data_IF_067950184894
#
_entry.id   IF_067950184894
#
_cell.length_a   1.000
_cell.length_b   1.000
_cell.length_c   1.000
_cell.angle_alpha   90.00
_cell.angle_beta   90.00
_cell.angle_gamma   90.00
#
_symmetry.space_group_name_H-M   'P 1'
#
loop_
_entity.id
_entity.type
_entity.pdbx_description
1 polymer ?
#
# COMPACT_ATOMS: atom_id res chain seq x y z
N UNK A 1 96.07 -2.13 -80.47
CA UNK A 1 96.50 -1.28 -79.48
C UNK A 1 95.03 -0.34 -79.38
N UNK A 2 93.87 -0.85 -78.88
CA UNK A 2 92.85 -0.26 -78.69
C UNK A 2 92.07 -0.26 -77.29
N UNK A 3 91.54 0.68 -76.99
CA UNK A 3 90.74 0.61 -75.65
C UNK A 3 89.51 1.13 -75.88
N UNK A 4 88.56 0.24 -75.26
CA UNK A 4 87.03 0.18 -75.50
C UNK A 4 86.98 1.29 -73.98
N UNK A 5 85.85 2.31 -74.48
CA UNK A 5 84.93 2.62 -73.73
C UNK A 5 83.77 2.58 -73.77
N UNK A 6 82.35 1.93 -73.04
CA UNK A 6 80.97 1.55 -73.13
C UNK A 6 80.79 0.96 -71.49
N UNK A 7 80.24 1.74 -71.00
CA UNK A 7 79.53 1.37 -70.23
C UNK A 7 78.77 2.40 -69.29
N UNK A 8 77.34 2.88 -68.78
CA UNK A 8 77.15 4.02 -67.85
C UNK A 8 75.71 4.13 -68.34
N UNK A 9 74.82 4.15 -68.80
CA UNK A 9 73.89 4.42 -68.98
C UNK A 9 72.55 3.50 -68.54
N UNK A 10 72.16 2.62 -67.97
CA UNK A 10 71.54 1.47 -67.80
C UNK A 10 71.46 1.89 -66.49
N UNK A 11 72.10 1.90 -65.43
CA UNK A 11 72.04 2.02 -64.01
C UNK A 11 71.23 3.06 -63.18
N UNK A 12 71.18 3.95 -63.87
CA UNK A 12 70.46 5.52 -63.30
C UNK A 12 69.01 5.14 -63.99
N UNK A 13 68.69 4.60 -64.49
CA UNK A 13 66.83 4.68 -65.46
C UNK A 13 66.52 3.45 -64.00
N UNK A 14 66.85 2.38 -63.60
CA UNK A 14 66.42 1.36 -62.81
C UNK A 14 66.47 1.73 -60.92
N UNK A 15 67.50 3.36 -60.73
CA UNK A 15 67.27 3.57 -59.69
C UNK A 15 65.87 4.74 -59.26
N UNK A 16 65.75 5.19 -60.56
CA UNK A 16 64.41 6.50 -60.61
C UNK A 16 63.13 5.46 -60.52
N UNK A 17 62.86 4.65 -61.23
CA UNK A 17 62.02 3.80 -61.22
C UNK A 17 61.43 3.16 -60.07
N UNK A 18 62.71 2.79 -59.10
CA UNK A 18 62.35 2.42 -57.98
C UNK A 18 62.17 2.92 -56.81
N UNK A 19 63.07 4.18 -57.05
CA UNK A 19 62.10 5.70 -55.94
C UNK A 19 61.25 5.69 -55.88
N UNK A 20 60.37 6.06 -57.90
CA UNK A 20 58.93 6.17 -57.90
C UNK A 20 58.00 5.31 -57.11
N UNK A 21 58.12 3.78 -57.29
CA UNK A 21 57.47 3.40 -56.88
C UNK A 21 57.40 2.79 -55.45
N UNK A 22 58.59 3.57 -54.62
CA UNK A 22 58.53 3.42 -53.07
C UNK A 22 57.87 4.75 -52.96
N UNK A 23 57.69 5.57 -53.31
CA UNK A 23 57.39 6.96 -53.09
C UNK A 23 55.30 6.85 -53.47
N UNK A 24 54.67 6.02 -54.59
CA UNK A 24 53.88 5.52 -54.62
C UNK A 24 53.25 5.01 -53.31
N UNK A 25 53.96 3.74 -53.08
CA UNK A 25 53.49 2.81 -51.93
C UNK A 25 53.31 3.43 -50.63
N UNK A 26 54.01 4.88 -50.19
CA UNK A 26 54.51 5.08 -48.93
C UNK A 26 53.09 6.23 -48.72
N UNK A 27 52.44 6.93 -49.74
CA UNK A 27 51.44 7.17 -49.91
C UNK A 27 50.05 6.38 -49.92
N UNK A 28 50.39 5.60 -50.24
CA UNK A 28 48.80 4.75 -49.94
C UNK A 28 48.85 4.14 -48.83
N UNK A 29 50.13 3.98 -47.90
CA UNK A 29 50.11 2.98 -46.55
C UNK A 29 49.68 4.68 -45.67
N UNK A 30 50.17 5.77 -45.99
CA UNK A 30 49.69 6.98 -45.26
C UNK A 30 48.03 7.41 -45.25
N UNK A 31 47.42 6.63 -45.76
CA UNK A 31 45.63 6.94 -46.27
C UNK A 31 44.81 6.01 -45.35
N UNK A 32 45.93 4.60 -45.54
CA UNK A 32 45.33 3.89 -44.58
C UNK A 32 45.70 3.91 -42.70
N UNK A 33 46.45 4.37 -42.72
CA UNK A 33 47.00 4.49 -41.31
C UNK A 33 46.49 5.72 -40.96
N UNK A 34 45.94 6.88 -41.10
CA UNK A 34 45.02 7.69 -41.16
C UNK A 34 43.10 7.42 -41.01
N UNK A 35 42.79 6.15 -42.00
CA UNK A 35 41.82 5.98 -42.04
C UNK A 35 41.63 5.28 -40.52
N UNK A 36 42.69 4.35 -39.98
CA UNK A 36 42.98 3.04 -38.97
C UNK A 36 42.54 4.23 -37.51
N UNK A 37 43.89 5.31 -37.73
CA UNK A 37 43.40 6.26 -36.86
C UNK A 37 42.16 7.36 -36.34
N UNK A 38 41.11 7.37 -37.28
CA UNK A 38 39.93 7.91 -37.40
C UNK A 38 38.87 6.60 -37.07
N UNK A 39 39.21 5.73 -37.22
CA UNK A 39 37.99 4.74 -36.88
C UNK A 39 38.44 4.15 -34.99
N UNK A 40 39.94 4.16 -34.69
CA UNK A 40 40.55 4.20 -33.63
C UNK A 40 39.91 5.47 -32.62
N UNK A 41 39.59 6.72 -33.41
CA UNK A 41 39.00 7.98 -32.31
C UNK A 41 37.84 7.39 -32.43
N UNK A 42 37.23 7.12 -33.30
CA UNK A 42 35.51 6.32 -33.39
C UNK A 42 35.29 5.35 -32.20
N UNK A 43 35.81 4.28 -32.52
CA UNK A 43 35.46 3.61 -31.58
C UNK A 43 35.80 3.98 -30.16
N UNK A 44 37.34 4.40 -29.81
CA UNK A 44 37.31 5.55 -28.71
C UNK A 44 35.95 6.41 -27.66
N UNK A 45 35.83 7.00 -28.82
CA UNK A 45 34.80 7.85 -28.68
C UNK A 45 33.05 7.37 -28.35
N UNK A 46 32.93 6.37 -29.22
CA UNK A 46 31.76 5.55 -28.92
C UNK A 46 31.72 4.63 -27.46
N UNK A 47 32.97 4.24 -27.19
CA UNK A 47 32.80 3.63 -25.61
C UNK A 47 33.41 4.88 -24.56
N UNK A 48 33.58 5.98 -24.69
CA UNK A 48 33.68 7.10 -23.72
C UNK A 48 31.86 7.18 -23.24
N UNK A 49 31.01 7.81 -24.48
CA UNK A 49 30.12 7.96 -24.26
C UNK A 49 28.98 6.95 -23.82
N UNK A 50 29.04 5.34 -24.40
CA UNK A 50 28.65 4.54 -23.77
C UNK A 50 29.03 4.02 -22.30
N UNK A 51 30.33 4.51 -21.94
CA UNK A 51 30.30 4.32 -20.41
C UNK A 51 30.14 5.75 -19.63
N UNK A 52 29.81 6.58 -20.13
CA UNK A 52 29.21 8.29 -19.76
C UNK A 52 27.44 7.73 -19.12
N UNK A 53 27.16 6.90 -20.25
CA UNK A 53 25.58 6.73 -20.03
C UNK A 53 25.20 5.67 -18.99
N UNK A 54 26.50 4.80 -19.22
CA UNK A 54 26.53 3.62 -18.02
C UNK A 54 26.38 4.41 -16.48
N UNK A 55 27.54 5.23 -16.37
CA UNK A 55 27.54 5.78 -15.13
C UNK A 55 25.89 6.67 -14.73
N UNK A 56 25.97 7.52 -15.55
CA UNK A 56 24.69 7.82 -15.27
C UNK A 56 23.23 7.49 -15.46
N UNK A 57 23.14 6.16 -15.45
CA UNK A 57 22.05 5.45 -15.35
C UNK A 57 22.13 4.62 -14.15
N UNK A 58 23.70 3.96 -13.60
CA UNK A 58 23.68 3.61 -11.99
C UNK A 58 23.36 4.74 -10.95
N UNK A 59 23.66 5.90 -11.63
CA UNK A 59 23.82 7.62 -10.41
C UNK A 59 22.47 7.42 -10.26
N UNK A 60 21.24 7.30 -11.61
CA UNK A 60 19.90 7.79 -11.70
C UNK A 60 19.12 6.70 -10.89
N UNK A 61 19.79 5.27 -10.61
CA UNK A 61 19.28 4.29 -9.74
C UNK A 61 19.37 4.42 -9.14
N UNK A 62 20.96 4.37 -7.99
CA UNK A 62 20.97 4.56 -6.80
C UNK A 62 20.94 5.98 -6.22
N UNK A 63 20.65 6.63 -6.64
CA UNK A 63 19.74 8.20 -6.19
C UNK A 63 18.03 7.70 -6.10
N UNK A 64 17.43 6.92 -7.10
CA UNK A 64 16.13 6.62 -6.78
C UNK A 64 16.41 5.59 -5.47
N UNK A 65 17.07 4.42 -5.16
CA UNK A 65 17.55 3.52 -4.05
C UNK A 65 17.06 4.09 -3.08
N UNK A 66 18.23 5.25 -2.87
CA UNK A 66 18.13 5.81 -1.79
C UNK A 66 16.84 6.56 -1.08
N UNK A 67 16.43 7.22 -2.22
CA UNK A 67 15.04 8.36 -1.95
C UNK A 67 14.44 7.27 -1.43
N UNK A 68 13.97 6.07 -2.11
CA UNK A 68 13.24 4.66 -1.34
C UNK A 68 13.13 4.52 0.13
N UNK A 69 14.79 4.09 0.21
CA UNK A 69 15.16 3.96 1.51
C UNK A 69 14.74 5.32 2.94
N UNK A 70 14.83 6.50 2.46
CA UNK A 70 14.80 7.55 3.30
C UNK A 70 13.44 7.49 3.05
N UNK A 71 12.09 7.13 2.27
CA UNK A 71 11.07 7.42 2.38
C UNK A 71 10.29 6.31 3.04
N UNK A 72 10.84 5.50 3.04
CA UNK A 72 10.80 4.20 4.42
C UNK A 72 11.45 4.18 5.66
N UNK A 73 12.15 4.92 5.98
CA UNK A 73 12.79 5.38 7.23
C UNK A 73 11.90 6.67 7.58
N UNK A 74 11.49 7.60 7.01
CA UNK A 74 10.40 8.30 7.20
C UNK A 74 9.11 7.78 7.83
N UNK A 75 8.49 6.69 6.87
CA UNK A 75 7.49 6.11 7.01
C UNK A 75 7.96 5.60 8.77
N UNK A 76 8.83 4.49 9.10
CA UNK A 76 9.05 3.95 10.17
C UNK A 76 9.23 4.74 11.02
N UNK A 77 9.94 6.16 10.77
CA UNK A 77 9.92 7.33 11.90
C UNK A 77 8.75 7.50 12.41
N UNK A 78 7.74 7.55 11.48
CA UNK A 78 6.31 8.35 11.84
C UNK A 78 5.46 7.14 12.75
N UNK A 79 5.70 5.87 12.53
CA UNK A 79 5.47 4.57 12.77
C UNK A 79 5.82 4.75 14.36
N UNK A 80 7.24 5.02 14.61
CA UNK A 80 7.85 4.95 16.14
C UNK A 80 7.07 6.28 17.05
N UNK A 81 7.07 6.80 16.37
CA UNK A 81 6.69 8.16 17.32
C UNK A 81 4.81 7.99 17.41
N UNK A 82 4.25 7.25 16.53
CA UNK A 82 2.93 7.56 16.92
C UNK A 82 2.72 5.43 17.82
N UNK A 83 3.59 5.10 18.17
CA UNK A 83 3.99 3.95 19.09
C UNK A 83 3.97 4.53 20.33
N UNK A 84 5.04 5.72 20.74
CA UNK A 84 4.52 6.21 21.72
C UNK A 84 2.89 6.38 23.24
N UNK A 85 3.36 6.19 24.11
CA UNK A 85 1.46 6.10 24.77
C UNK A 85 1.31 7.39 25.25
N UNK A 86 2.20 8.24 25.09
CA UNK A 86 1.60 9.61 25.24
C UNK A 86 1.00 10.58 23.90
N UNK A 87 1.22 9.50 22.90
CA UNK A 87 0.73 10.28 21.33
C UNK A 87 -0.86 9.70 20.97
N UNK A 88 -1.09 11.18 21.21
CA UNK A 88 -3.01 10.22 21.10
C UNK A 88 -3.27 10.77 19.56
N UNK A 89 -4.13 10.32 18.83
CA UNK A 89 -4.58 10.71 17.29
C UNK A 89 -4.67 12.49 17.71
N UNK A 90 -4.81 13.05 16.73
CA UNK A 90 -4.31 14.65 16.60
C UNK A 90 -3.15 14.78 17.08
N UNK A 91 -2.35 14.44 17.39
CA UNK A 91 -1.32 15.27 17.90
C UNK A 91 0.04 15.52 16.91
N UNK A 92 0.53 16.70 17.09
CA UNK A 92 0.92 17.82 15.97
C UNK A 92 2.51 17.37 15.92
N UNK A 93 3.23 15.88 16.68
CA UNK A 93 3.80 15.27 16.44
C UNK A 93 3.80 14.46 15.30
N UNK A 94 2.33 13.63 15.35
CA UNK A 94 2.38 12.96 13.83
C UNK A 94 2.32 13.53 12.34
N UNK A 95 2.54 15.12 12.26
CA UNK A 95 3.32 15.54 11.22
C UNK A 95 4.89 16.50 11.17
N UNK A 96 5.59 15.60 10.68
CA UNK A 96 7.15 16.22 10.85
C UNK A 96 7.48 16.53 9.79
N UNK A 97 8.35 17.58 9.16
CA UNK A 97 9.29 17.39 8.24
C UNK A 97 11.01 17.65 8.72
N UNK A 98 11.22 16.17 8.61
CA UNK A 98 13.17 16.31 9.03
C UNK A 98 13.90 16.89 7.97
N UNK A 99 13.59 17.61 7.00
CA UNK A 99 14.94 17.94 6.22
C UNK A 99 14.34 19.50 4.89
N UNK A 100 14.75 18.73 3.95
CA UNK A 100 14.46 20.06 2.42
C UNK A 100 13.64 18.73 2.22
N UNK A 101 13.43 17.39 1.99
CA UNK A 101 12.84 16.98 1.17
C UNK A 101 12.27 15.57 1.79
N UNK A 102 12.25 15.46 3.56
CA UNK A 102 11.89 14.54 4.12
C UNK A 102 10.88 15.01 4.79
N UNK A 103 9.81 14.24 5.16
CA UNK A 103 8.91 13.97 6.23
C UNK A 103 7.96 12.88 6.42
N UNK A 104 7.56 13.18 7.54
CA UNK A 104 6.06 12.24 8.01
C UNK A 104 5.09 12.61 7.93
N UNK A 105 3.84 11.75 7.43
CA UNK A 105 2.32 11.63 7.91
C UNK A 105 1.91 10.61 8.64
N UNK A 106 1.11 10.98 9.98
CA UNK A 106 0.54 9.83 10.28
C UNK A 106 -0.57 9.59 10.74
N UNK A 107 -1.52 8.86 10.43
CA UNK A 107 -3.19 8.85 10.90
C UNK A 107 -2.74 7.64 11.99
N UNK A 108 -3.90 8.28 12.56
CA UNK A 108 -3.73 7.09 13.92
C UNK A 108 -5.54 7.00 13.96
N UNK A 109 -5.93 5.74 13.86
CA UNK A 109 -7.87 5.73 13.88
C UNK A 109 -8.36 4.31 14.88
N UNK A 110 -8.81 4.53 15.74
CA UNK A 110 -9.27 2.73 16.13
C UNK A 110 -9.99 1.91 14.97
N UNK A 111 -9.36 1.09 15.76
CA UNK A 111 -9.57 -0.51 14.95
C UNK A 111 -11.18 -0.68 15.24
N UNK A 112 -11.19 -0.50 16.10
CA UNK A 112 -12.66 -1.15 16.98
C UNK A 112 -13.79 -0.15 15.82
N UNK A 113 -13.83 0.93 15.13
CA UNK A 113 -14.71 1.42 14.15
C UNK A 113 -14.70 1.04 13.36
N UNK A 114 -14.24 -0.47 12.63
CA UNK A 114 -14.26 -1.36 11.48
C UNK A 114 -15.17 -2.57 11.60
N UNK A 115 -16.12 -3.13 11.09
CA UNK A 115 -16.19 -4.20 10.85
C UNK A 115 -15.63 -5.50 11.14
N UNK A 116 -15.61 -6.27 12.26
CA UNK A 116 -14.56 -7.43 12.33
C UNK A 116 -15.66 -8.49 12.07
N UNK A 117 -15.17 -8.79 11.18
CA UNK A 117 -15.25 -10.13 9.90
C UNK A 117 -15.88 -11.29 11.69
N UNK A 118 -14.21 -11.59 11.98
CA UNK A 118 -14.26 -12.78 12.52
C UNK A 118 -15.92 -12.40 13.66
N UNK A 119 -15.86 -11.82 14.07
CA UNK A 119 -17.11 -11.05 14.99
C UNK A 119 -18.59 -11.31 14.71
N UNK A 120 -18.36 -10.93 13.35
CA UNK A 120 -19.50 -11.05 12.71
C UNK A 120 -20.24 -11.93 12.63
N UNK A 121 -19.59 -12.99 12.27
CA UNK A 121 -20.10 -14.25 11.53
C UNK A 121 -19.74 -15.41 12.73
N UNK A 122 -19.22 -14.99 14.16
CA UNK A 122 -18.73 -15.92 14.88
C UNK A 122 -20.37 -16.65 15.52
N UNK A 123 -20.54 -17.82 15.86
CA UNK A 123 -21.71 -18.76 16.06
C UNK A 123 -22.91 -17.97 15.30
N UNK A 124 -22.71 -17.38 14.17
CA UNK A 124 -24.14 -16.98 12.91
C UNK A 124 -24.84 -16.48 13.51
N UNK A 125 -24.81 -15.90 14.76
CA UNK A 125 -25.66 -14.59 15.27
C UNK A 125 -26.64 -13.62 14.26
N UNK A 126 -27.95 -13.70 14.10
CA UNK A 126 -28.70 -12.92 12.95
C UNK A 126 -28.52 -12.13 12.62
N UNK A 127 -28.07 -10.88 14.34
CA UNK A 127 -28.79 -9.44 14.36
C UNK A 127 -26.51 -9.07 13.73
N UNK A 128 -25.85 -9.90 14.37
CA UNK A 128 -24.73 -10.03 13.91
C UNK A 128 -24.34 -9.50 12.08
N UNK A 129 -24.50 -11.31 11.93
CA UNK A 129 -24.73 -11.43 10.33
C UNK A 129 -25.72 -10.29 9.86
N UNK A 130 -26.44 -9.93 9.76
CA UNK A 130 -27.52 -8.94 9.77
C UNK A 130 -26.78 -7.33 9.50
N UNK A 131 -25.82 -7.17 10.48
CA UNK A 131 -24.99 -5.83 10.21
C UNK A 131 -24.02 -5.95 9.02
N UNK A 132 -23.55 -7.04 8.67
CA UNK A 132 -22.99 -7.42 7.61
C UNK A 132 -23.70 -7.25 6.48
N UNK A 133 -25.22 -7.95 6.06
CA UNK A 133 -25.70 -7.46 5.17
C UNK A 133 -26.77 -6.36 4.58
N UNK A 134 -26.58 -5.19 6.02
CA UNK A 134 -26.74 -4.22 5.47
C UNK A 134 -25.53 -3.15 5.23
N UNK A 135 -24.61 -3.39 5.68
CA UNK A 135 -23.77 -3.05 4.79
C UNK A 135 -22.87 -3.15 3.37
N UNK A 136 -23.00 -3.99 3.30
CA UNK A 136 -23.55 -4.76 1.70
C UNK A 136 -24.73 -4.11 1.20
N UNK A 137 -25.45 -4.16 1.59
CA UNK A 137 -26.74 -2.95 0.89
C UNK A 137 -26.65 -1.65 0.58
N UNK A 138 -26.10 -1.14 1.63
CA UNK A 138 -25.43 0.33 1.25
C UNK A 138 -24.37 0.68 0.23
N UNK A 139 -23.75 -0.49 0.23
CA UNK A 139 -22.49 -0.37 -0.92
C UNK A 139 -23.10 -0.88 -2.25
N UNK A 140 -24.09 -1.10 -2.29
CA UNK A 140 -24.93 -1.43 -3.33
C UNK A 140 -24.67 -3.05 -3.98
N UNK A 141 -24.40 -3.84 -3.57
CA UNK A 141 -24.67 -5.19 -4.12
C UNK A 141 -25.91 -5.59 -3.51
N UNK A 142 -26.69 -6.44 -5.11
CA UNK A 142 -27.75 -6.73 -5.40
C UNK A 142 -28.01 -7.78 -4.17
N UNK A 143 -29.40 -8.33 -3.91
CA UNK A 143 -30.03 -8.93 -3.18
C UNK A 143 -28.99 -10.65 -2.97
N UNK A 144 -29.37 -10.93 -3.77
CA UNK A 144 -28.92 -12.50 -4.12
C UNK A 144 -27.19 -12.72 -4.52
N UNK A 145 -26.69 -11.27 -4.44
CA UNK A 145 -25.23 -11.66 -4.29
C UNK A 145 -24.54 -11.23 -3.52
N UNK A 146 -25.60 -10.67 -2.27
CA UNK A 146 -25.64 -10.64 -0.54
C UNK A 146 -25.52 -11.57 0.05
N UNK A 147 -26.94 -12.66 -0.26
CA UNK A 147 -27.13 -13.50 0.38
C UNK A 147 -26.15 -14.71 -0.10
N UNK A 148 -24.98 -14.86 -1.11
CA UNK A 148 -24.54 -16.12 -1.47
C UNK A 148 -23.09 -15.25 -1.01
N UNK A 149 -22.79 -13.84 -1.23
CA UNK A 149 -21.57 -13.40 -0.19
C UNK A 149 -21.92 -14.20 1.22
N UNK A 150 -22.56 -13.87 2.10
CA UNK A 150 -22.49 -13.79 3.32
C UNK A 150 -22.65 -15.24 3.48
N UNK A 151 -23.07 -16.59 2.74
CA UNK A 151 -23.43 -17.65 2.90
C UNK A 151 -22.06 -18.50 2.71
N UNK A 152 -21.87 -18.10 1.70
CA UNK A 152 -20.19 -18.43 1.20
C UNK A 152 -19.27 -17.93 2.14
N UNK A 153 -19.07 -16.72 2.92
CA UNK A 153 -18.08 -16.55 4.08
C UNK A 153 -18.44 -17.28 5.30
N UNK A 154 -19.93 -17.51 5.76
CA UNK A 154 -20.26 -18.42 6.90
C UNK A 154 -19.74 -19.52 6.55
N UNK A 155 -19.87 -20.35 5.44
CA UNK A 155 -19.09 -21.67 5.11
C UNK A 155 -17.32 -21.63 5.40
N UNK A 156 -17.23 -20.69 4.69
CA UNK A 156 -15.64 -20.33 5.14
C UNK A 156 -15.18 -20.59 6.21
N UNK A 157 -15.37 -19.85 7.47
CA UNK A 157 -14.86 -19.55 8.65
C UNK A 157 -15.64 -21.01 9.93
N UNK A 158 -17.10 -21.30 8.97
CA UNK A 158 -17.93 -22.67 9.75
C UNK A 158 -16.52 -23.97 10.06
N UNK A 159 -16.22 -23.76 11.05
CA UNK A 159 -15.38 -25.22 11.60
C UNK A 159 -16.15 -26.38 11.46
N UNK A 160 -16.89 -26.80 11.35
CA UNK A 160 -18.58 -27.75 10.70
C UNK A 160 -18.05 -28.17 9.15
N UNK A 161 -17.72 -28.78 8.55
CA UNK A 161 -17.23 -29.24 7.23
C UNK A 161 -18.83 -29.89 6.87
N UNK A 162 -19.50 -29.98 7.69
CA UNK A 162 -20.76 -30.73 7.54
C UNK A 162 -22.09 -29.39 6.87
N UNK A 163 -21.95 -28.74 7.36
CA UNK A 163 -22.55 -27.68 7.46
C UNK A 163 -22.38 -26.84 6.09
N UNK A 164 -23.70 -26.51 5.14
CA UNK A 164 -23.31 -25.96 4.29
C UNK A 164 -24.42 -25.24 3.96
N UNK A 165 -23.99 -23.58 3.43
CA UNK A 165 -25.24 -22.58 3.66
C UNK A 165 -25.82 -22.87 2.82
N UNK A 166 -27.01 -22.21 2.20
CA UNK A 166 -28.22 -22.45 0.73
C UNK A 166 -27.47 -21.63 -0.17
N UNK A 167 -26.77 -20.80 -0.13
CA UNK A 167 -26.55 -19.71 -1.30
C UNK A 167 -24.89 -19.81 -1.74
N UNK A 168 -24.44 -20.75 -1.20
CA UNK A 168 -22.61 -21.00 -1.16
C UNK A 168 -22.88 -21.86 -1.81
N UNK A 169 -21.54 -21.73 -2.68
CA UNK A 169 -21.27 -23.25 -3.35
C UNK A 169 -20.90 -24.24 -3.03
N UNK A 170 -21.15 -25.69 -3.33
CA UNK A 170 -20.57 -26.87 -2.79
C UNK A 170 -18.58 -26.65 -3.25
N UNK A 171 -18.05 -27.43 -2.28
CA UNK A 171 -16.67 -27.73 -2.03
C UNK A 171 -16.42 -28.40 -3.30
N UNK A 172 -15.44 -27.87 -4.22
CA UNK A 172 -14.86 -28.65 -5.37
C UNK A 172 -13.17 -28.87 -5.36
N UNK A 173 -12.67 -29.25 -6.12
CA UNK A 173 -11.38 -29.57 -5.95
C UNK A 173 -10.69 -28.09 -6.11
N UNK A 174 -11.10 -27.38 -6.59
CA UNK A 174 -10.86 -25.54 -7.16
C UNK A 174 -11.48 -24.63 -5.88
N UNK A 175 -12.11 -25.31 -4.73
CA UNK A 175 -12.46 -24.71 -4.35
C UNK A 175 -13.11 -24.84 -2.54
N UNK A 176 -12.04 -24.42 -1.82
CA UNK A 176 -12.00 -25.15 -0.74
C UNK A 176 -11.84 -24.07 0.22
N UNK A 177 -13.38 -24.12 0.97
CA UNK A 177 -13.42 -22.94 2.35
C UNK A 177 -12.38 -23.57 3.65
N UNK A 178 -11.74 -22.37 4.14
CA UNK A 178 -10.83 -22.69 5.51
C UNK A 178 -11.20 -23.35 6.52
N UNK A 179 -12.54 -23.51 6.42
CA UNK A 179 -13.60 -23.88 7.88
C UNK A 179 -12.37 -23.62 9.32
N UNK A 180 -11.82 -21.90 9.05
CA UNK A 180 -11.44 -21.29 10.28
C UNK A 180 -11.73 -19.85 9.84
N UNK A 181 -11.54 -19.33 11.70
CA UNK A 181 -12.14 -17.51 11.32
C UNK A 181 -10.66 -17.07 10.48
N UNK A 182 -10.90 -16.11 9.29
CA UNK A 182 -10.34 -15.55 8.80
C UNK A 182 -8.74 -14.94 9.81
N UNK A 183 -7.33 -15.39 9.03
CA UNK A 183 -6.45 -15.04 9.59
C UNK A 183 -6.10 -13.29 8.79
N UNK A 184 -6.75 -12.90 8.01
CA UNK A 184 -7.17 -11.68 6.79
C UNK A 184 -7.86 -11.09 6.52
N UNK A 185 -7.85 -10.22 6.21
CA UNK A 185 -9.34 -9.40 5.58
C UNK A 185 -8.99 -9.65 4.08
N UNK A 186 -7.69 -9.79 3.44
CA UNK A 186 -7.49 -10.26 2.45
C UNK A 186 -8.26 -11.55 1.79
N UNK A 187 -8.32 -12.54 2.51
CA UNK A 187 -8.68 -13.41 2.36
C UNK A 187 -10.26 -13.77 1.97
N UNK A 188 -11.20 -12.66 1.90
CA UNK A 188 -12.45 -12.25 0.96
C UNK A 188 -12.13 -12.61 -0.18
N UNK A 189 -11.06 -12.33 -1.10
CA UNK A 189 -10.71 -12.52 -2.27
C UNK A 189 -10.89 -13.89 -2.69
N UNK A 190 -10.69 -14.87 -1.94
CA UNK A 190 -10.58 -16.14 -1.71
C UNK A 190 -12.35 -16.68 -1.83
N UNK A 191 -12.95 -15.82 -1.10
CA UNK A 191 -14.28 -16.01 -1.10
C UNK A 191 -15.33 -16.43 -2.20
N UNK A 192 -15.95 -17.32 -2.40
CA UNK A 192 -17.00 -17.03 -3.97
C UNK A 192 -17.93 -16.21 -3.62
N UNK A 193 -18.12 -15.03 -4.68
CA UNK A 193 -19.32 -14.17 -4.47
C UNK A 193 -18.22 -12.58 -4.42
N UNK A 194 -17.24 -12.86 -3.63
CA UNK A 194 -16.61 -11.38 -2.89
C UNK A 194 -15.98 -11.07 -4.11
N UNK A 195 -15.38 -11.40 -4.65
CA UNK A 195 -14.16 -10.88 -6.20
C UNK A 195 -14.51 -9.67 -6.79
N UNK A 196 -15.56 -9.19 -7.11
CA UNK A 196 -16.10 -8.12 -7.53
C UNK A 196 -16.28 -7.06 -6.87
N UNK A 197 -16.45 -7.31 -5.38
CA UNK A 197 -16.96 -6.29 -4.31
C UNK A 197 -15.30 -5.97 -4.15
N UNK A 198 -14.54 -7.13 -3.60
CA UNK A 198 -12.70 -6.30 -3.65
C UNK A 198 -12.05 -6.16 -4.12
N UNK A 199 -12.82 -5.98 -5.72
CA UNK A 199 -11.54 -5.60 -6.98
C UNK A 199 -11.75 -3.98 -7.19
N UNK A 200 -12.86 -3.28 -5.93
CA UNK A 200 -13.38 -2.30 -5.92
C UNK A 200 -12.19 -0.99 -4.90
N UNK A 201 -11.60 0.14 -5.68
CA UNK A 201 -10.76 0.86 -4.55
C UNK A 201 -11.20 1.39 -2.95
N UNK A 202 -10.49 1.29 -2.10
CA UNK A 202 -10.84 1.34 -0.69
C UNK A 202 -12.10 0.01 0.01
N UNK A 203 -12.19 -0.93 -0.44
CA UNK A 203 -13.15 -2.27 -0.17
C UNK A 203 -13.15 -2.58 1.23
N UNK A 204 -11.92 -2.68 1.24
CA UNK A 204 -11.10 -3.18 2.96
C UNK A 204 -11.50 -1.88 4.07
N UNK A 205 -11.62 -1.08 3.99
CA UNK A 205 -11.48 0.35 4.70
C UNK A 205 -12.45 0.03 5.88
N UNK A 206 -13.88 -0.28 5.82
CA UNK A 206 -14.48 -0.74 7.09
C UNK A 206 -14.39 -2.63 7.24
N UNK A 207 -13.48 -2.80 6.91
CA UNK A 207 -13.25 -4.31 7.80
C UNK A 207 -12.27 -4.69 8.59
N UNK A 208 -12.50 -5.23 9.54
CA UNK A 208 -11.44 -6.24 10.67
C UNK A 208 -11.19 -6.97 11.01
N UNK A 209 -10.24 -7.89 11.30
CA UNK A 209 -10.35 -9.27 11.92
C UNK A 209 -9.48 -9.09 13.46
N UNK A 210 -9.14 -7.57 13.84
CA UNK A 210 -8.20 -7.30 14.52
C UNK A 210 -8.95 -6.33 15.95
N UNK A 211 -10.30 -6.03 16.02
CA UNK A 211 -10.86 -5.54 17.09
C UNK A 211 -11.36 -6.05 18.00
N UNK A 212 -12.00 -5.76 19.31
CA UNK A 212 -12.69 -6.61 20.43
C UNK A 212 -13.71 -7.23 20.04
N UNK A 213 -14.59 -7.14 18.47
CA UNK A 213 -15.66 -7.23 18.06
C UNK A 213 -16.92 -5.80 18.10
N UNK A 214 -17.59 -6.13 19.30
CA UNK A 214 -18.58 -5.26 19.11
C UNK A 214 -17.85 -3.41 18.48
N UNK A 215 -18.65 -3.04 17.77
CA UNK A 215 -18.33 -1.51 16.99
C UNK A 215 -18.54 -0.16 17.65
N UNK A 216 -17.09 0.04 18.06
CA UNK A 216 -16.52 1.07 18.40
C UNK A 216 -17.05 2.72 18.24
N UNK A 217 -17.80 3.10 18.60
CA UNK A 217 -18.93 3.82 17.93
C UNK A 217 -18.50 5.20 18.19
N UNK A 218 -16.79 5.59 18.60
CA UNK A 218 -15.83 6.83 18.58
C UNK A 218 -15.10 6.57 17.40
N UNK A 219 -15.26 5.33 16.59
CA UNK A 219 -14.14 5.55 15.32
C UNK A 219 -14.89 5.21 14.39
N UNK A 220 -16.24 4.59 14.43
CA UNK A 220 -17.25 4.03 13.18
C UNK A 220 -17.49 4.87 11.94
N UNK A 221 -16.84 4.84 11.25
CA UNK A 221 -17.84 5.20 10.09
C UNK A 221 -19.15 5.57 9.88
N UNK A 222 -19.40 6.18 8.19
CA UNK A 222 -20.65 7.26 8.65
C UNK A 222 -21.82 5.52 7.92
N UNK A 223 -20.89 4.41 6.61
CA UNK A 223 -21.06 3.59 6.31
C UNK A 223 -21.82 2.36 7.26
N UNK A 224 -20.44 2.37 8.48
CA UNK A 224 -20.39 1.27 9.57
C UNK A 224 -21.70 1.62 10.75
N UNK A 225 -22.07 2.67 10.86
CA UNK A 225 -22.86 3.31 11.74
C UNK A 225 -24.47 3.07 10.76
N UNK A 226 -24.81 3.32 9.67
CA UNK A 226 -25.72 2.99 8.98
C UNK A 226 -26.28 1.59 8.70
N UNK A 227 -25.12 0.84 9.25
CA UNK A 227 -25.45 -0.53 8.91
C UNK A 227 -25.95 -1.44 10.30
N UNK A 228 -25.54 -0.47 11.73
CA UNK A 228 -26.49 -0.88 12.48
C UNK A 228 -27.85 -0.83 12.58
N UNK A 229 -28.89 -1.97 13.34
CA UNK A 229 -30.16 -1.93 13.18
C UNK A 229 -30.79 -0.67 13.83
N UNK A 230 -31.90 -0.26 13.67
CA UNK A 230 -33.00 0.90 14.20
C UNK A 230 -32.46 2.33 13.98
N UNK A 231 -30.91 2.39 13.24
CA UNK A 231 -30.20 3.50 13.25
C UNK A 231 -30.67 4.53 12.13
N UNK A 232 -30.92 5.42 11.37
CA UNK A 232 -31.69 5.86 10.41
C UNK A 232 -30.51 7.29 10.07
N UNK A 233 -29.69 7.74 9.09
CA UNK A 233 -29.24 8.41 8.43
C UNK A 233 -29.28 9.78 8.90
N UNK A 234 -30.07 10.92 9.56
CA UNK A 234 -29.94 11.53 10.49
C UNK A 234 -29.47 11.86 11.63
N UNK A 235 -29.98 10.21 12.11
CA UNK A 235 -29.17 10.06 13.75
C UNK A 235 -27.73 9.84 13.37
N UNK A 236 -27.31 9.62 12.17
CA UNK A 236 -25.54 8.99 12.10
C UNK A 236 -25.48 10.72 11.74
N UNK A 237 -25.57 11.48 10.41
CA UNK A 237 -25.43 12.76 10.16
C UNK A 237 -25.30 13.48 11.83
N UNK A 238 -26.16 13.83 12.91
CA UNK A 238 -26.40 14.51 13.90
C UNK A 238 -25.05 13.77 14.82
N UNK A 239 -24.95 12.76 14.98
CA UNK A 239 -24.00 11.64 15.91
C UNK A 239 -22.57 11.95 15.58
N UNK A 240 -22.19 11.93 13.72
CA UNK A 240 -20.85 12.16 13.66
C UNK A 240 -20.18 13.57 13.69
N UNK A 241 -21.35 14.70 13.35
CA UNK A 241 -21.45 16.34 13.66
C UNK A 241 -20.91 16.42 15.19
N UNK A 242 -21.65 15.97 16.27
CA UNK A 242 -21.02 15.89 17.59
C UNK A 242 -20.07 15.30 17.72
N UNK A 243 -19.87 14.22 17.37
CA UNK A 243 -18.75 13.07 18.10
C UNK A 243 -17.03 14.29 17.28
N UNK A 244 -17.56 14.76 15.93
CA UNK A 244 -16.01 15.41 15.77
C UNK A 244 -15.42 16.98 16.44
N UNK A 245 -16.68 16.94 17.40
CA UNK A 245 -16.39 18.49 17.25
C UNK A 245 -16.66 19.43 16.79
N UNK A 246 -15.65 21.23 17.51
CA UNK A 246 -15.97 22.19 16.19
C UNK A 246 -15.02 21.98 15.02
N UNK A 247 -13.93 21.33 15.05
CA UNK A 247 -12.71 21.31 14.13
C UNK A 247 -13.16 19.87 12.57
N UNK A 248 -14.48 19.44 13.25
CA UNK A 248 -14.64 18.57 12.18
C UNK A 248 -14.04 17.19 11.75
N UNK A 249 -12.84 16.93 12.81
CA UNK A 249 -11.63 16.02 12.86
C UNK A 249 -11.84 15.52 13.68
N UNK A 250 -12.34 13.76 13.50
CA UNK A 250 -11.84 12.56 14.17
C UNK A 250 -11.02 12.35 14.68
N UNK A 251 -10.62 11.98 16.41
CA UNK A 251 -9.31 11.46 17.01
C UNK A 251 -8.59 13.04 17.56
N UNK A 252 -9.10 14.22 17.53
CA UNK A 252 -8.92 15.60 18.07
C UNK A 252 -9.32 15.58 19.67
N UNK A 253 -8.61 16.88 20.27
CA UNK A 253 -8.59 16.87 21.23
C UNK A 253 -10.14 17.67 22.08
N UNK A 254 -10.99 18.26 20.84
CA UNK A 254 -12.24 18.49 21.25
C UNK A 254 -13.37 17.69 20.53
N UNK A 255 -13.20 16.37 20.49
CA UNK A 255 -14.12 15.45 20.07
C UNK A 255 -14.60 15.30 21.17
N UNK A 256 -16.41 15.05 20.80
CA UNK A 256 -17.13 14.41 22.45
C UNK A 256 -16.50 12.76 23.12
N UNK A 257 -16.53 13.19 24.18
CA UNK A 257 -15.58 12.33 25.37
C UNK A 257 -16.83 11.29 25.47
N UNK A 258 -17.21 10.16 25.22
CA UNK A 258 -17.91 9.09 25.81
C UNK A 258 -17.74 8.35 27.10
N UNK A 259 -18.02 8.49 28.21
CA UNK A 259 -18.02 7.65 29.22
C UNK A 259 -18.92 6.42 29.68
N UNK A 260 -19.93 6.74 28.96
CA UNK A 260 -20.71 5.35 29.59
C UNK A 260 -21.73 5.74 27.78
N UNK A 261 -22.22 4.00 27.85
CA UNK A 261 -23.43 3.54 26.93
C UNK A 261 -24.36 4.40 26.83
N UNK A 262 -24.64 5.06 27.64
CA UNK A 262 -25.90 5.95 28.17
C UNK A 262 -25.22 7.19 27.72
N UNK A 263 -24.08 7.79 27.90
CA UNK A 263 -23.96 9.13 26.90
C UNK A 263 -24.25 8.77 25.29
N UNK A 264 -23.74 7.73 24.87
CA UNK A 264 -23.76 7.09 23.39
C UNK A 264 -25.16 7.20 23.38
N UNK A 265 -26.52 6.63 24.17
CA UNK A 265 -28.01 6.97 23.60
C UNK A 265 -28.64 8.51 23.75
N UNK A 266 -27.99 8.98 24.91
CA UNK A 266 -28.73 10.48 24.87
C UNK A 266 -28.35 10.80 23.36
N UNK A 267 -26.59 11.39 23.30
CA UNK A 267 -25.99 11.54 21.91
C UNK A 267 -26.62 11.08 20.42
N UNK A 268 -27.22 10.28 20.51
CA UNK A 268 -28.30 9.14 19.12
C UNK A 268 -28.94 9.86 19.24
N UNK A 269 -29.73 10.42 20.57
CA UNK A 269 -31.12 10.59 20.54
C UNK A 269 -32.14 9.51 20.75
N UNK A 270 -31.66 7.87 20.85
CA UNK A 270 -32.42 6.82 20.93
C UNK A 270 -33.02 6.64 21.92
N UNK A 271 -34.46 6.45 21.60
CA UNK A 271 -35.30 5.34 23.64
C UNK A 271 -34.43 4.54 23.45
N UNK A 272 -34.88 4.11 25.26
CA UNK A 272 -34.42 3.01 25.14
C UNK A 272 -34.44 1.81 24.61
N UNK A 273 -35.82 1.63 24.31
CA UNK A 273 -35.89 0.44 23.37
C UNK A 273 -35.34 0.12 22.06
N UNK A 274 -34.94 1.11 21.81
CA UNK A 274 -33.96 1.18 20.27
C UNK A 274 -32.73 1.19 20.86
N UNK A 275 -32.39 1.78 21.75
CA UNK A 275 -30.69 1.48 22.57
C UNK A 275 -30.62 0.38 22.74
N UNK A 276 -31.41 -0.19 23.10
CA UNK A 276 -31.40 -2.08 23.75
C UNK A 276 -30.68 -2.62 22.57
N UNK A 277 -31.65 -2.75 21.40
CA UNK A 277 -31.88 -3.33 20.37
C UNK A 277 -30.15 -3.37 19.83
N UNK A 278 -29.35 -2.13 19.87
CA UNK A 278 -27.76 -1.91 19.63
C UNK A 278 -26.76 -2.45 20.72
N UNK A 279 -27.30 -2.00 22.27
CA UNK A 279 -26.54 -2.49 23.37
C UNK A 279 -25.46 -3.44 23.42
N UNK A 280 -25.63 -4.55 22.85
CA UNK A 280 -24.36 -5.61 22.49
C UNK A 280 -23.98 -5.34 21.37
N UNK A 281 -24.16 -4.93 20.23
CA UNK A 281 -23.57 -4.73 19.11
C UNK A 281 -22.33 -3.91 18.85
N UNK A 282 -22.39 -2.76 19.89
CA UNK A 282 -21.75 -1.40 20.48
C UNK A 282 -20.55 -1.31 21.41
N UNK A 283 -19.53 -0.59 21.45
CA UNK A 283 -18.97 -0.26 22.06
C UNK A 283 -18.21 1.05 22.15
N UNK A 284 -17.28 1.63 22.98
CA UNK A 284 -16.47 2.56 23.02
C UNK A 284 -15.05 2.02 23.62
N UNK A 285 -13.55 3.29 23.14
CA UNK A 285 -12.30 3.10 23.79
C UNK A 285 -11.78 1.26 23.50
N UNK A 286 -12.14 0.96 22.29
CA UNK A 286 -11.43 -0.07 22.04
C UNK A 286 -10.00 0.29 21.98
N UNK A 287 -8.94 -0.51 22.43
CA UNK A 287 -7.74 -0.29 22.75
C UNK A 287 -6.82 -0.34 21.18
N UNK A 288 -7.29 -0.73 20.20
CA UNK A 288 -6.97 -1.28 19.18
C UNK A 288 -6.69 -0.08 18.50
N UNK A 289 -5.73 0.42 17.70
CA UNK A 289 -5.27 1.41 16.26
C UNK A 289 -4.64 1.04 15.51
N UNK A 290 -5.35 0.87 14.33
CA UNK A 290 -4.61 1.09 13.35
C UNK A 290 -3.79 2.38 12.92
N UNK A 291 -2.44 2.45 12.84
CA UNK A 291 -1.18 3.48 12.50
C UNK A 291 -1.29 3.38 11.14
N UNK A 292 -1.31 4.35 10.32
CA UNK A 292 -0.74 4.21 8.79
C UNK A 292 0.29 5.43 9.08
N UNK A 293 1.56 5.58 8.31
CA UNK A 293 2.52 5.95 8.51
C UNK A 293 2.72 6.04 7.01
N UNK A 294 3.53 7.70 6.35
CA UNK A 294 3.06 7.99 5.11
C UNK A 294 4.77 8.75 5.53
N UNK A 295 5.79 8.11 5.05
CA UNK A 295 7.01 8.93 4.28
C UNK A 295 7.07 9.31 3.27
N UNK A 296 7.80 10.46 3.24
CA UNK A 296 7.92 11.06 1.64
C UNK A 296 9.96 11.42 1.82
N UNK A 297 9.83 11.32 0.30
CA UNK A 297 11.34 12.09 0.48
C UNK A 297 11.68 12.47 -1.66
N UNK A 298 11.67 13.57 -1.39
CA UNK A 298 11.35 14.52 -2.71
C UNK A 298 9.73 14.02 -3.36
N UNK A 299 9.73 13.20 -4.24
CA UNK A 299 8.19 13.08 -5.02
C UNK A 299 8.32 10.83 -5.12
N UNK A 300 9.14 10.50 -3.95
CA UNK A 300 8.88 9.33 -3.25
C UNK A 300 7.83 9.46 -2.25
N UNK A 301 7.38 8.37 -2.34
CA UNK A 301 6.33 8.36 -0.81
C UNK A 301 6.32 6.75 -0.68
N UNK A 302 6.19 6.69 0.30
CA UNK A 302 5.93 4.87 1.30
C UNK A 302 5.43 4.84 2.02
N UNK A 303 4.05 3.90 2.19
CA UNK A 303 3.60 3.60 3.45
C UNK A 303 3.21 2.91 3.99
N UNK A 304 3.40 2.65 5.09
CA UNK A 304 3.65 1.75 6.24
C UNK A 304 2.18 1.74 7.72
N UNK A 305 1.51 0.60 6.95
CA UNK A 305 0.34 0.38 8.36
C UNK A 305 0.47 -0.42 8.99
N UNK A 306 0.44 -0.09 10.32
CA UNK A 306 0.22 -0.95 11.71
C UNK A 306 -0.67 -1.32 12.83
N UNK A 307 -0.63 -2.20 13.31
CA UNK A 307 -2.15 -2.52 13.85
C UNK A 307 -1.42 -2.96 15.21
N UNK A 308 -2.14 -2.04 16.38
CA UNK A 308 -1.29 -2.11 17.45
C UNK A 308 -2.29 -1.78 18.96
N UNK A 309 -2.02 -2.65 20.24
CA UNK A 309 -2.88 -2.77 21.14
C UNK A 309 -1.95 -1.82 21.96
N UNK A 310 -2.54 -0.09 22.59
CA UNK A 310 -2.39 0.77 23.43
C UNK A 310 -2.91 0.66 24.62
N UNK A 311 -3.30 -0.39 24.94
CA UNK A 311 -3.58 -0.92 26.46
C UNK A 311 -2.59 -0.91 27.96
N UNK A 312 -1.63 -0.78 27.54
CA UNK A 312 -0.66 -1.26 28.66
C UNK A 312 0.38 -0.16 28.54
N UNK A 313 1.60 -0.26 29.62
CA UNK A 313 2.88 0.39 29.62
C UNK A 313 3.67 0.39 28.11
N UNK A 314 3.39 -0.60 27.45
CA UNK A 314 4.27 -1.13 26.59
C UNK A 314 3.07 -1.79 25.00
N UNK A 315 2.87 -0.81 24.14
CA UNK A 315 2.33 -0.66 23.00
C UNK A 315 2.53 -2.31 22.44
N UNK A 316 1.64 -3.08 21.84
CA UNK A 316 1.75 -4.59 21.52
C UNK A 316 1.26 -4.40 20.02
N UNK A 317 2.29 -4.45 19.11
CA UNK A 317 2.38 -4.75 17.96
C UNK A 317 1.39 -6.08 17.12
N UNK A 318 0.39 -6.10 16.72
CA UNK A 318 -0.72 -6.97 16.29
C UNK A 318 -0.06 -7.67 14.76
N UNK A 319 -0.07 -6.72 14.24
CA UNK A 319 0.06 -6.71 12.27
C UNK A 319 0.79 -5.61 12.05
N UNK A 320 1.68 -5.68 11.13
CA UNK A 320 2.54 -4.64 10.17
C UNK A 320 2.29 -5.14 8.55
N UNK A 321 1.88 -4.55 7.57
CA UNK A 321 2.35 -3.95 6.48
C UNK A 321 2.94 -2.90 5.72
N UNK A 322 3.86 -3.06 4.97
CA UNK A 322 4.09 -2.08 3.06
C UNK A 322 2.77 -2.28 2.38
N UNK A 323 2.58 -0.60 2.13
CA UNK A 323 1.80 -0.44 0.91
C UNK A 323 2.38 0.16 -0.34
#
# INVERSE_FOLDING_TARGET
MGSNYSTGSNTVLKDVDLVKKLSSNSKSISGAALMLALWALFLLSAMIISWALDIDSRLALSGNANRVLAAEAMAASGTEVALHPSIAPGSPNLHRQMGDRESYEVGVTGEGGRLNLNWLTAGEDPTRVGILRRYLELKGVELNDRDTMIDSLLDWVSPNIGLHHLNAPPETDDYHPAHAPLSSVDELKKIFGWAEFTSKPGWDENFTINSSGPIDLAWASRDVLRSLPGIGDDVVDRFLELRRGPDGIDGTADDAQFNSLADVQSVLGLTPEQFQQIASLVGFKDQIFRILSTGKSGDLTRSLQMIVRKGGSIPQVISWKEL
#
